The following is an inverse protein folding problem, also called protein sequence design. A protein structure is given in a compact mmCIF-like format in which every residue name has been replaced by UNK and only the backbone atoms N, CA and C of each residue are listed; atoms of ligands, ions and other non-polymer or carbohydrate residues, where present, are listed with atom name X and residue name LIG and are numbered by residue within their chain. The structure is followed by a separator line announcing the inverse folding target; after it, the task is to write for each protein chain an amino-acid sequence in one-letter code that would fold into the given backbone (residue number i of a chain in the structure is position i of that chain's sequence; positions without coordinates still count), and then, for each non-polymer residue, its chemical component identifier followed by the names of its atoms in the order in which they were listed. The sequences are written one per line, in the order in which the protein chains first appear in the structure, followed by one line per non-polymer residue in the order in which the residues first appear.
data_IF_020996753909
#
_entry.id   IF_020996753909
#
_cell.length_a   1.000
_cell.length_b   1.000
_cell.length_c   1.000
_cell.angle_alpha   90.00
_cell.angle_beta   90.00
_cell.angle_gamma   90.00
#
_symmetry.space_group_name_H-M   'P 1'
#
loop_
_entity.id
_entity.type
_entity.pdbx_description
1 polymer ?
#
# COMPACT_ATOMS: atom_id res chain seq x y z
N UNK A 1 39.71 -21.89 49.49
CA UNK A 1 38.91 -21.03 49.52
C UNK A 1 38.90 -20.70 47.76
N UNK A 2 37.94 -20.64 47.48
CA UNK A 2 37.95 -20.14 45.91
C UNK A 2 37.04 -18.62 46.18
N UNK A 3 37.94 -17.50 45.67
CA UNK A 3 36.99 -16.24 45.16
C UNK A 3 36.53 -16.37 43.64
N UNK A 4 35.58 -16.29 44.14
CA UNK A 4 34.08 -16.12 42.95
C UNK A 4 34.66 -14.36 42.02
N UNK A 5 35.10 -14.74 40.79
CA UNK A 5 35.00 -13.34 40.22
C UNK A 5 33.77 -13.37 39.76
N UNK A 6 33.24 -11.95 39.83
CA UNK A 6 32.09 -11.21 39.52
C UNK A 6 32.00 -11.23 37.96
N UNK A 7 31.31 -11.69 37.19
CA UNK A 7 31.09 -11.29 35.58
C UNK A 7 30.66 -9.91 35.73
N UNK A 8 31.68 -9.32 34.89
CA UNK A 8 30.99 -7.91 34.65
C UNK A 8 30.20 -8.05 33.70
N UNK A 9 29.00 -7.73 33.65
CA UNK A 9 28.16 -7.81 32.56
C UNK A 9 28.72 -6.45 31.45
N UNK A 10 29.05 -6.53 30.39
CA UNK A 10 29.31 -5.46 29.28
C UNK A 10 28.19 -4.83 29.68
N UNK A 11 28.19 -3.55 29.10
CA UNK A 11 27.25 -2.64 28.62
C UNK A 11 26.74 -2.77 27.52
N UNK A 12 25.40 -2.58 27.50
CA UNK A 12 24.40 -3.41 26.00
C UNK A 12 25.37 -1.88 24.77
N UNK A 13 25.30 -2.72 24.02
CA UNK A 13 25.84 -2.14 22.84
C UNK A 13 25.30 -0.90 22.77
N UNK A 14 25.38 0.08 22.22
CA UNK A 14 25.07 1.63 21.55
C UNK A 14 24.05 1.19 20.41
N UNK A 15 22.68 1.68 20.37
CA UNK A 15 21.70 2.02 19.31
C UNK A 15 21.73 2.27 18.07
N UNK A 16 22.74 3.60 18.32
CA UNK A 16 22.90 4.24 16.79
C UNK A 16 24.14 4.27 16.73
N UNK A 17 25.27 4.14 15.61
CA UNK A 17 26.34 4.52 15.19
C UNK A 17 26.12 5.68 13.67
N UNK A 18 27.13 6.50 14.62
CA UNK A 18 27.02 7.85 13.02
C UNK A 18 28.12 7.28 12.98
N UNK A 19 28.48 7.57 11.12
CA UNK A 19 29.32 7.45 10.13
C UNK A 19 29.47 8.09 9.33
N UNK A 20 30.27 8.94 9.16
CA UNK A 20 30.43 9.67 7.48
C UNK A 20 30.80 8.78 5.95
N UNK A 21 29.93 8.77 5.42
CA UNK A 21 30.10 8.86 3.81
C UNK A 21 29.76 9.61 3.02
N UNK A 22 30.81 9.83 1.67
CA UNK A 22 30.97 10.56 0.93
C UNK A 22 30.47 12.64 1.17
N UNK A 23 31.19 12.75 2.77
CA UNK A 23 30.93 13.92 3.18
C UNK A 23 29.72 14.56 3.75
N UNK A 24 28.66 12.79 4.19
CA UNK A 24 27.29 13.42 4.89
C UNK A 24 27.00 11.87 5.53
N UNK A 25 26.92 12.70 7.10
CA UNK A 25 26.76 11.76 8.28
C UNK A 25 25.79 10.44 7.96
N UNK A 26 25.57 8.95 8.20
CA UNK A 26 24.73 8.21 7.84
C UNK A 26 24.41 7.93 9.56
N UNK A 27 22.94 7.88 9.81
CA UNK A 27 22.91 7.26 11.49
C UNK A 27 22.37 5.96 10.81
N UNK A 28 23.56 4.92 11.86
CA UNK A 28 22.88 3.55 11.12
C UNK A 28 22.49 2.58 12.58
N UNK A 29 21.23 2.24 13.16
CA UNK A 29 20.90 1.63 13.72
C UNK A 29 21.57 0.18 14.15
N UNK A 30 21.87 -0.02 14.98
CA UNK A 30 22.75 -1.23 15.42
C UNK A 30 22.33 -1.78 15.87
N UNK A 31 20.77 -2.18 16.45
CA UNK A 31 19.97 -2.76 17.10
C UNK A 31 18.90 -3.78 15.67
N UNK A 32 19.11 -2.87 14.54
CA UNK A 32 18.21 -3.53 13.39
C UNK A 32 19.13 -4.55 12.89
N UNK A 33 20.64 -4.79 13.11
CA UNK A 33 21.10 -5.92 12.89
C UNK A 33 20.86 -7.27 13.77
N UNK A 34 19.90 -7.25 14.45
CA UNK A 34 19.48 -8.39 14.91
C UNK A 34 18.75 -8.98 13.71
N UNK A 35 18.60 -10.36 13.11
CA UNK A 35 18.37 -10.48 11.72
C UNK A 35 17.00 -10.06 11.15
N UNK A 36 17.01 -9.27 11.48
CA UNK A 36 15.44 -8.62 10.87
C UNK A 36 15.57 -9.15 9.24
N UNK A 37 14.41 -10.68 9.00
CA UNK A 37 14.26 -11.06 7.49
C UNK A 37 14.62 -9.87 6.74
N UNK A 38 15.66 -10.18 5.76
CA UNK A 38 16.17 -8.67 4.75
C UNK A 38 14.59 -9.29 3.70
N UNK A 39 14.25 -8.32 4.09
CA UNK A 39 12.95 -7.48 3.72
C UNK A 39 13.19 -8.16 2.06
N UNK A 40 12.49 -9.26 1.57
CA UNK A 40 12.84 -10.51 0.92
C UNK A 40 13.03 -9.39 -0.97
N UNK A 41 14.63 -9.39 -1.55
CA UNK A 41 14.30 -9.66 -3.01
C UNK A 41 13.33 -9.15 -3.56
N UNK A 42 12.42 -8.20 -3.75
CA UNK A 42 11.58 -8.18 -4.38
C UNK A 42 10.95 -8.92 -5.73
N UNK A 43 10.89 -9.61 -5.13
CA UNK A 43 10.21 -10.87 -6.25
C UNK A 43 8.59 -10.90 -6.46
N UNK A 44 8.83 -9.62 -7.76
CA UNK A 44 7.49 -9.66 -8.46
C UNK A 44 7.40 -10.72 -9.65
N UNK A 45 6.46 -12.03 -8.71
CA UNK A 45 6.04 -13.26 -8.70
C UNK A 45 5.24 -13.11 -10.03
N UNK A 46 5.29 -14.04 -11.17
CA UNK A 46 4.56 -13.98 -12.39
C UNK A 46 2.85 -14.07 -11.77
N UNK A 47 1.62 -13.00 -12.27
CA UNK A 47 0.50 -13.74 -12.16
C UNK A 47 0.18 -15.35 -11.90
N UNK A 48 -0.64 -15.83 -10.72
CA UNK A 48 -0.52 -17.01 -10.71
C UNK A 48 -1.69 -17.74 -11.53
N UNK A 49 -1.68 -18.66 -12.13
CA UNK A 49 -2.66 -19.47 -13.26
C UNK A 49 -4.25 -19.64 -12.96
N UNK A 50 -4.49 -19.36 -11.55
CA UNK A 50 -5.77 -19.55 -11.00
C UNK A 50 -6.75 -17.81 -10.82
N UNK A 51 -6.07 -16.64 -11.27
CA UNK A 51 -6.34 -15.59 -10.76
C UNK A 51 -7.52 -15.25 -11.77
N UNK A 52 -8.81 -14.96 -11.18
CA UNK A 52 -9.67 -14.68 -12.36
C UNK A 52 -9.18 -13.00 -13.24
N UNK A 53 -10.54 -12.39 -14.18
CA UNK A 53 -10.04 -11.49 -14.81
C UNK A 53 -9.58 -10.17 -14.26
N UNK A 54 -9.41 -9.73 -12.71
CA UNK A 54 -9.63 -8.76 -12.24
C UNK A 54 -8.21 -9.10 -11.58
N UNK A 55 -7.49 -9.94 -10.96
CA UNK A 55 -6.17 -10.54 -10.76
C UNK A 55 -4.97 -9.82 -11.18
N UNK A 56 -4.69 -9.46 -12.20
CA UNK A 56 -3.55 -9.31 -13.72
C UNK A 56 -4.15 -7.69 -12.60
N UNK A 57 -5.04 -7.10 -12.77
CA UNK A 57 -5.34 -5.90 -12.67
C UNK A 57 -4.38 -5.25 -10.98
N UNK A 58 -4.99 -5.82 -10.35
CA UNK A 58 -4.79 -5.85 -8.39
C UNK A 58 -3.24 -6.40 -8.68
N UNK A 59 -2.68 -7.06 -9.83
CA UNK A 59 -1.27 -7.63 -9.97
C UNK A 59 -0.37 -6.09 -10.22
N UNK A 60 -0.61 -5.48 -11.02
CA UNK A 60 -0.60 -4.45 -11.51
C UNK A 60 -0.09 -3.22 -10.51
N UNK A 61 -1.31 -3.08 -9.92
CA UNK A 61 -1.33 -1.92 -9.16
C UNK A 61 -0.53 -2.07 -7.72
N UNK A 62 -0.56 -3.54 -7.22
CA UNK A 62 -0.36 -3.76 -6.03
C UNK A 62 0.78 -4.85 -5.61
N UNK A 63 1.82 -4.26 -5.97
CA UNK A 63 2.97 -5.17 -6.44
C UNK A 63 3.80 -5.56 -5.05
N UNK A 64 3.47 -5.27 -3.87
CA UNK A 64 3.86 -5.49 -2.54
C UNK A 64 3.06 -6.78 -2.18
N UNK A 65 4.07 -7.72 -1.70
CA UNK A 65 3.14 -8.75 -0.80
C UNK A 65 3.70 -8.89 0.58
N UNK A 66 3.01 -9.19 2.07
CA UNK A 66 3.54 -10.22 2.70
C UNK A 66 4.01 -10.57 2.86
N UNK A 67 4.68 -11.46 4.28
CA UNK A 67 5.38 -12.66 3.96
C UNK A 67 4.63 -14.16 3.89
N UNK A 68 2.84 -13.53 4.46
CA UNK A 68 1.92 -14.75 3.96
C UNK A 68 1.37 -14.62 2.41
N UNK A 69 2.15 -13.91 1.74
CA UNK A 69 1.71 -13.89 0.27
C UNK A 69 0.75 -13.16 0.44
N UNK A 70 0.23 -12.12 1.12
CA UNK A 70 -1.28 -11.39 0.63
C UNK A 70 -0.64 -9.93 0.57
N UNK A 71 -1.45 -9.27 -0.26
CA UNK A 71 -0.97 -8.16 -1.42
C UNK A 71 -0.83 -7.05 -0.11
N UNK A 72 -0.16 -5.61 -0.38
CA UNK A 72 -0.31 -4.59 0.68
C UNK A 72 -1.20 -4.15 -0.34
N UNK A 73 -1.62 -2.59 0.17
CA UNK A 73 -2.43 -1.75 0.16
C UNK A 73 -1.59 -0.42 1.32
N UNK A 74 -0.63 0.03 0.52
CA UNK A 74 -0.32 1.69 1.98
C UNK A 74 -1.23 3.04 1.00
N UNK A 75 -2.19 3.27 1.87
CA UNK A 75 -3.27 4.42 2.21
C UNK A 75 -1.89 5.55 2.47
N UNK A 76 -2.29 6.88 2.02
CA UNK A 76 -1.75 7.74 2.08
C UNK A 76 -2.20 9.22 2.45
N UNK A 77 -1.75 10.29 3.33
CA UNK A 77 -2.46 11.35 4.63
C UNK A 77 -3.79 11.96 3.58
N UNK A 78 -3.67 12.13 1.95
CA UNK A 78 -4.42 13.01 1.52
C UNK A 78 -5.57 12.34 0.87
N UNK A 79 -6.11 11.18 1.45
CA UNK A 79 -7.19 10.80 1.35
C UNK A 79 -7.51 9.64 2.45
N UNK A 80 -6.40 9.13 3.36
CA UNK A 80 -6.84 8.76 4.55
C UNK A 80 -6.88 9.07 5.98
N UNK A 81 -8.13 9.52 7.03
CA UNK A 81 -7.91 10.08 7.84
C UNK A 81 -7.17 9.70 9.05
N UNK A 82 -7.01 8.28 8.86
CA UNK A 82 -6.40 7.85 9.86
C UNK A 82 -4.98 7.74 9.45
N UNK A 83 -4.23 8.12 8.37
CA UNK A 83 -2.43 8.72 8.13
C UNK A 83 -2.37 7.14 7.53
N UNK A 84 -1.34 7.20 6.77
CA UNK A 84 -0.54 6.84 6.33
C UNK A 84 -0.24 5.13 6.76
N UNK A 85 -0.95 4.19 6.08
CA UNK A 85 -0.87 3.52 6.71
C UNK A 85 -0.73 1.75 6.04
N UNK A 86 -0.19 0.53 6.39
CA UNK A 86 -0.57 -0.57 5.57
C UNK A 86 -1.09 -1.64 5.86
N UNK A 87 -2.01 -2.09 4.58
CA UNK A 87 -3.37 -2.63 4.64
C UNK A 87 -2.98 -3.92 4.39
N UNK A 88 -3.11 -5.11 5.20
CA UNK A 88 -2.91 -6.18 4.39
C UNK A 88 -4.18 -6.59 3.68
N UNK A 89 -4.67 -6.89 2.22
CA UNK A 89 -5.53 -7.12 1.42
C UNK A 89 -6.02 -8.51 2.13
N UNK A 90 -7.71 -8.44 2.10
CA UNK A 90 -7.68 -9.79 2.16
C UNK A 90 -8.68 -10.60 0.82
N UNK A 91 -8.50 -11.60 0.69
CA UNK A 91 -9.16 -12.03 -0.73
C UNK A 91 -10.56 -11.38 -1.55
N UNK A 92 -11.40 -11.11 -0.38
CA UNK A 92 -12.58 -10.16 -0.79
C UNK A 92 -12.14 -8.72 -0.92
N UNK A 93 -11.41 -7.97 -0.22
CA UNK A 93 -10.76 -6.95 -0.47
C UNK A 93 -9.89 -6.76 -1.88
N UNK A 94 -9.32 -8.03 -2.29
CA UNK A 94 -8.33 -8.14 -3.44
C UNK A 94 -9.49 -7.32 -4.81
N UNK A 95 -10.76 -9.23 -4.72
CA UNK A 95 -11.95 -9.17 -5.53
C UNK A 95 -12.55 -7.50 -5.92
N UNK A 96 -12.80 -6.94 -4.92
CA UNK A 96 -13.74 -5.87 -4.94
C UNK A 96 -12.81 -4.50 -5.33
N UNK A 97 -11.36 -4.32 -4.85
CA UNK A 97 -10.80 -3.38 -5.66
C UNK A 97 -10.20 -3.75 -7.47
N UNK A 98 -10.38 -4.83 -7.87
CA UNK A 98 -10.25 -5.38 -8.69
C UNK A 98 -11.33 -5.02 -9.65
N UNK A 99 -13.14 -5.83 -9.32
CA UNK A 99 -14.18 -5.11 -9.94
C UNK A 99 -14.33 -4.04 -10.07
N UNK A 100 -13.58 -2.76 -9.01
CA UNK A 100 -14.03 -1.21 -9.05
C UNK A 100 -13.21 -0.77 -10.13
N UNK A 101 -11.52 -1.34 -10.59
CA UNK A 101 -10.78 -1.10 -10.96
C UNK A 101 -10.72 -1.17 -12.41
N UNK A 102 -12.13 -2.39 -12.87
CA UNK A 102 -12.27 -2.76 -14.07
C UNK A 102 -13.42 -2.31 -14.80
N UNK A 103 -14.27 -1.76 -13.70
CA UNK A 103 -15.82 -0.98 -14.12
C UNK A 103 -15.12 0.57 -14.56
N UNK A 104 -13.96 0.99 -13.60
CA UNK A 104 -13.69 2.63 -13.95
C UNK A 104 -13.25 2.12 -15.05
N UNK A 105 -12.23 1.26 -15.81
CA UNK A 105 -11.95 1.52 -16.80
C UNK A 105 -12.68 0.89 -18.40
N UNK A 106 -13.58 0.39 -18.17
CA UNK A 106 -14.71 0.33 -18.97
C UNK A 106 -15.52 1.42 -18.75
N UNK A 107 -16.11 2.10 -17.95
CA UNK A 107 -16.51 3.21 -17.96
C UNK A 107 -15.86 4.27 -18.72
N UNK A 108 -14.21 4.67 -18.45
CA UNK A 108 -13.32 5.32 -19.34
C UNK A 108 -13.44 4.98 -20.75
N UNK A 109 -13.26 3.95 -21.11
CA UNK A 109 -13.67 3.65 -22.14
C UNK A 109 -14.94 3.71 -23.31
N UNK A 110 -15.92 3.49 -22.62
CA UNK A 110 -16.99 4.14 -22.89
C UNK A 110 -17.06 5.25 -23.42
N UNK A 111 -16.74 6.17 -22.37
CA UNK A 111 -16.32 7.31 -22.22
C UNK A 111 -15.14 8.32 -24.00
N UNK A 112 -14.55 7.47 -23.39
CA UNK A 112 -13.66 7.75 -24.96
C UNK A 112 -14.05 7.11 -26.09
N UNK A 113 -14.82 5.99 -26.28
CA UNK A 113 -15.45 5.77 -27.45
C UNK A 113 -16.74 6.48 -28.51
N UNK A 114 -17.81 7.17 -26.80
CA UNK A 114 -18.37 8.15 -27.35
C UNK A 114 -17.92 9.44 -27.09
N UNK A 115 -16.58 9.85 -27.48
CA UNK A 115 -16.30 11.28 -27.86
C UNK A 115 -15.70 10.77 -29.09
N UNK A 116 -15.18 9.68 -29.53
CA UNK A 116 -14.51 9.12 -31.21
C UNK A 116 -16.16 9.08 -31.97
N UNK A 117 -16.86 9.35 -31.67
CA UNK A 117 -18.01 9.21 -32.39
C UNK A 117 -18.86 10.24 -32.90
N UNK A 118 -18.95 11.36 -31.34
CA UNK A 118 -19.38 12.98 -31.52
C UNK A 118 -18.75 13.50 -30.56
N UNK A 119 -17.63 14.42 -30.73
CA UNK A 119 -16.69 15.05 -29.82
C UNK A 119 -17.97 16.27 -28.90
N UNK A 120 -18.71 16.53 -29.53
CA UNK A 120 -20.01 17.18 -28.69
C UNK A 120 -20.40 16.69 -27.48
N UNK A 121 -20.15 15.32 -27.32
CA UNK A 121 -20.74 14.99 -26.23
C UNK A 121 -19.33 14.90 -24.96
N UNK A 122 -18.23 15.35 -24.65
CA UNK A 122 -17.30 15.58 -23.76
C UNK A 122 -17.40 16.57 -22.94
N UNK A 123 -17.89 17.32 -23.71
CA UNK A 123 -18.21 19.16 -22.93
C UNK A 123 -19.43 18.59 -21.72
N UNK A 124 -20.15 18.01 -21.92
CA UNK A 124 -21.20 17.64 -21.05
C UNK A 124 -20.75 16.99 -20.13
N UNK A 125 -19.82 15.64 -20.15
CA UNK A 125 -19.29 14.65 -19.36
C UNK A 125 -18.43 15.15 -18.88
N UNK A 126 -17.62 16.00 -18.94
CA UNK A 126 -16.43 16.74 -18.32
C UNK A 126 -16.84 17.58 -17.54
N UNK A 127 -17.84 18.43 -17.56
CA UNK A 127 -18.78 19.17 -16.54
C UNK A 127 -19.57 18.37 -14.92
N UNK A 128 -20.25 17.25 -15.77
CA UNK A 128 -20.47 16.34 -14.67
C UNK A 128 -19.58 16.02 -14.19
N UNK A 129 -18.55 15.16 -14.47
CA UNK A 129 -17.60 14.96 -13.84
C UNK A 129 -16.62 15.86 -12.89
N UNK A 130 -16.33 17.21 -13.58
CA UNK A 130 -16.27 18.21 -12.47
C UNK A 130 -16.96 18.52 -11.57
N UNK A 131 -18.26 18.70 -11.42
CA UNK A 131 -19.40 18.68 -10.77
C UNK A 131 -19.40 18.00 -9.69
N UNK A 132 -19.49 16.69 -10.01
CA UNK A 132 -19.37 15.73 -9.11
C UNK A 132 -18.42 15.45 -8.57
N UNK A 133 -16.95 15.88 -9.12
CA UNK A 133 -15.67 15.45 -8.06
C UNK A 133 -15.82 16.71 -7.44
N UNK A 134 -16.44 18.11 -7.85
CA UNK A 134 -16.25 19.25 -6.66
C UNK A 134 -17.49 19.25 -5.54
N UNK A 135 -18.59 18.97 -5.87
CA UNK A 135 -19.83 18.18 -4.71
C UNK A 135 -19.19 17.65 -3.82
N UNK A 136 -18.20 16.51 -4.45
CA UNK A 136 -17.83 15.45 -3.06
C UNK A 136 -16.55 15.45 -2.61
N UNK A 137 -16.39 16.69 -2.20
CA UNK A 137 -14.66 17.19 -1.90
C UNK A 137 -14.57 17.43 -0.17
N UNK A 138 -15.84 17.18 0.20
CA UNK A 138 -15.90 17.63 2.09
C UNK A 138 -16.57 16.80 2.47
N UNK A 139 -16.72 15.38 2.02
CA UNK A 139 -17.34 14.95 3.12
C UNK A 139 -16.36 13.15 2.45
N UNK A 140 -15.07 12.83 1.80
CA UNK A 140 -14.81 12.30 1.14
C UNK A 140 -13.91 11.33 2.05
N UNK A 141 -12.95 12.00 2.96
CA UNK A 141 -12.25 11.16 3.77
C UNK A 141 -12.71 10.18 4.96
N UNK A 142 -13.48 10.43 5.20
CA UNK A 142 -14.60 9.20 6.39
C UNK A 142 -15.41 8.44 5.78
N UNK A 143 -16.07 8.22 4.72
CA UNK A 143 -16.15 7.14 3.75
C UNK A 143 -15.18 6.39 3.39
N UNK A 144 -14.28 6.98 3.04
CA UNK A 144 -12.94 6.33 2.44
C UNK A 144 -12.35 5.63 3.35
N UNK A 145 -12.00 5.71 4.65
CA UNK A 145 -11.56 5.72 5.76
C UNK A 145 -12.53 4.40 6.14
N UNK A 146 -13.67 4.06 6.60
CA UNK A 146 -14.40 3.22 6.80
C UNK A 146 -14.30 1.71 5.70
N UNK A 147 -14.73 2.37 4.30
CA UNK A 147 -14.34 1.49 3.30
C UNK A 147 -13.13 0.69 3.14
N UNK A 148 -11.81 1.63 3.61
CA UNK A 148 -10.52 1.04 3.90
C UNK A 148 -10.52 0.05 4.92
N UNK A 149 -11.01 0.01 5.83
CA UNK A 149 -11.26 -0.41 7.07
C UNK A 149 -11.80 -1.82 6.69
N UNK A 150 -12.95 -2.46 6.20
CA UNK A 150 -13.49 -3.27 5.35
C UNK A 150 -12.68 -4.04 4.37
N UNK A 151 -11.37 -3.53 4.32
CA UNK A 151 -10.81 -3.98 3.11
C UNK A 151 -9.74 -5.27 3.87
N UNK A 152 -8.79 -4.56 5.19
CA UNK A 152 -8.21 -5.43 5.51
C UNK A 152 -8.84 -7.16 6.06
N UNK A 153 -7.78 -7.82 6.31
CA UNK A 153 -8.09 -8.77 7.21
C UNK A 153 -7.82 -8.32 8.87
N UNK A 154 -8.94 -8.60 9.77
CA UNK A 154 -8.61 -8.26 10.76
C UNK A 154 -7.41 -8.82 11.62
N UNK A 155 -6.49 -8.30 11.73
CA UNK A 155 -5.08 -8.44 12.34
C UNK A 155 -5.34 -9.44 13.68
N UNK A 156 -5.59 -10.78 13.98
CA UNK A 156 -5.44 -11.43 15.18
C UNK A 156 -4.69 -10.99 16.19
N UNK A 157 -5.32 -10.50 17.18
CA UNK A 157 -4.59 -9.69 18.36
C UNK A 157 -3.23 -10.48 18.76
#
# INVERSE_FOLDING_TARGET
MARAARQMSKPPPPRYKIVERDGRLLTIDTWADQPSIVPGRHRADPIAAGDGIGAPLVAALFRVRDAQGRRLLTTSPNWDRKGPRVIALSPKGERRIAALGLLSIGLMLVVVLAALIDPDWLLPVVVVAVVLAGAMSSSRTSWVTRWLDSLGAETPP
#
